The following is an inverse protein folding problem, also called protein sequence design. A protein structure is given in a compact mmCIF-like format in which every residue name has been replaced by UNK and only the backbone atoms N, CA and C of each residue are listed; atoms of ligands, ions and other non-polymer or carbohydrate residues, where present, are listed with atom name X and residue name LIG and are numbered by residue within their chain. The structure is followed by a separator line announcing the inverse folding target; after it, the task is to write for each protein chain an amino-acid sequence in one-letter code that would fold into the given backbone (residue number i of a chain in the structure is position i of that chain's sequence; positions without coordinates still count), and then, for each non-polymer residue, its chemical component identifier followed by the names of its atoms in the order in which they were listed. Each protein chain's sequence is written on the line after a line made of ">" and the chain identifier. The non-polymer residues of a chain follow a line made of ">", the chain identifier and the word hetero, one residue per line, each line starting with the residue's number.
data_IF_431308074975
#
_entry.id   IF_431308074975
#
_cell.length_a   1.000
_cell.length_b   1.000
_cell.length_c   1.000
_cell.angle_alpha   90.00
_cell.angle_beta   90.00
_cell.angle_gamma   90.00
#
_symmetry.space_group_name_H-M   'P 1'
#
loop_
_entity.id
_entity.type
_entity.pdbx_description
1 polymer ?
#
# COMPACT_ATOMS: atom_id res chain seq x y z
N UNK A 1 67.56 -55.50 21.98
CA UNK A 1 66.24 -55.96 22.75
C UNK A 1 65.51 -54.89 22.49
N UNK A 2 64.41 -54.48 21.31
CA UNK A 2 63.34 -53.67 21.63
C UNK A 2 62.17 -54.67 21.54
N UNK A 3 61.89 -54.68 22.64
CA UNK A 3 60.05 -55.00 22.78
C UNK A 3 59.09 -54.02 22.04
N UNK A 4 58.14 -54.92 21.67
CA UNK A 4 57.05 -54.57 21.06
C UNK A 4 55.72 -54.89 21.96
N UNK A 5 55.10 -53.65 22.08
CA UNK A 5 53.49 -53.73 22.78
C UNK A 5 53.48 -53.72 21.54
N UNK A 6 52.09 -54.48 21.82
CA UNK A 6 50.88 -54.89 21.06
C UNK A 6 49.41 -54.26 21.39
N UNK A 7 48.93 -52.99 20.75
CA UNK A 7 47.79 -52.59 21.64
C UNK A 7 46.64 -53.14 20.84
N UNK A 8 45.92 -53.81 21.61
CA UNK A 8 44.58 -54.44 21.26
C UNK A 8 43.37 -53.26 20.92
N UNK A 9 42.95 -53.25 19.82
CA UNK A 9 41.73 -53.07 19.47
C UNK A 9 40.30 -53.29 20.09
N UNK A 10 39.76 -52.79 20.78
CA UNK A 10 38.60 -52.72 21.48
C UNK A 10 37.24 -52.49 20.37
N UNK A 11 36.50 -53.65 19.97
CA UNK A 11 35.41 -52.91 18.97
C UNK A 11 34.48 -52.42 19.56
N UNK A 12 34.51 -50.90 18.50
CA UNK A 12 33.00 -49.96 19.45
C UNK A 12 32.04 -50.19 18.95
N UNK A 13 30.52 -50.44 19.21
CA UNK A 13 29.98 -50.95 19.37
C UNK A 13 29.11 -49.43 18.53
N UNK A 14 28.51 -49.80 16.87
CA UNK A 14 27.61 -48.92 16.28
C UNK A 14 26.37 -48.60 16.92
N UNK A 15 25.96 -47.75 17.36
CA UNK A 15 24.86 -47.46 17.86
C UNK A 15 24.04 -46.85 16.53
N UNK A 16 22.96 -47.50 15.61
CA UNK A 16 22.61 -47.14 14.77
C UNK A 16 21.32 -46.15 14.86
N UNK A 17 21.12 -45.38 14.78
CA UNK A 17 19.93 -44.73 15.05
C UNK A 17 18.59 -44.21 13.82
N UNK A 18 17.72 -45.06 14.09
CA UNK A 18 17.07 -45.47 13.20
C UNK A 18 16.44 -44.15 13.25
N UNK A 19 16.27 -43.38 12.46
CA UNK A 19 15.22 -42.08 12.40
C UNK A 19 13.68 -42.65 11.86
N UNK A 20 12.83 -43.03 12.12
CA UNK A 20 11.71 -43.07 11.69
C UNK A 20 11.34 -41.71 11.23
N UNK A 21 11.20 -41.18 10.24
CA UNK A 21 10.50 -40.43 9.75
C UNK A 21 8.84 -40.55 9.77
N UNK A 22 8.34 -40.40 11.00
CA UNK A 22 6.90 -40.18 11.11
C UNK A 22 6.48 -38.95 9.51
N UNK A 23 5.96 -39.54 8.98
CA UNK A 23 5.60 -38.66 7.91
C UNK A 23 4.09 -38.43 7.95
N UNK A 24 3.87 -36.81 8.88
CA UNK A 24 2.67 -36.28 9.58
C UNK A 24 1.94 -35.84 8.06
N UNK A 25 0.91 -36.99 7.56
CA UNK A 25 -0.21 -36.18 6.80
C UNK A 25 -0.86 -35.49 7.02
N UNK A 26 -0.48 -34.22 6.60
CA UNK A 26 -1.06 -32.62 6.68
C UNK A 26 -2.05 -33.22 6.57
N UNK A 27 -3.45 -32.84 7.57
CA UNK A 27 -4.78 -32.96 6.63
C UNK A 27 -5.28 -32.16 5.85
N UNK A 28 -5.70 -32.47 4.36
CA UNK A 28 -6.07 -31.92 3.71
C UNK A 28 -6.09 -29.96 3.48
N UNK A 29 -4.97 -29.74 2.96
CA UNK A 29 -4.55 -28.11 2.66
C UNK A 29 -5.89 -27.94 1.84
N UNK A 30 -6.67 -27.30 1.82
CA UNK A 30 -7.56 -26.77 0.81
C UNK A 30 -6.71 -25.72 0.35
N UNK A 31 -6.55 -25.91 -0.99
CA UNK A 31 -5.44 -25.25 -1.64
C UNK A 31 -6.30 -24.01 -1.74
N UNK A 32 -5.22 -22.86 -1.89
CA UNK A 32 -5.92 -21.28 -2.38
C UNK A 32 -6.02 -21.78 -3.94
N UNK A 33 -7.00 -21.36 -4.01
CA UNK A 33 -7.02 -21.08 -6.14
C UNK A 33 -7.09 -19.49 -6.42
N UNK A 34 -6.36 -19.55 -7.24
CA UNK A 34 -6.42 -18.61 -7.87
C UNK A 34 -6.96 -18.09 -9.39
N UNK A 35 -7.68 -17.07 -9.68
CA UNK A 35 -8.03 -16.77 -10.94
C UNK A 35 -8.01 -15.36 -11.50
N UNK A 36 -7.68 -14.89 -12.68
CA UNK A 36 -8.03 -13.54 -13.13
C UNK A 36 -9.05 -13.38 -13.49
N UNK A 37 -9.79 -12.49 -13.13
CA UNK A 37 -11.42 -11.81 -12.96
C UNK A 37 -11.71 -10.81 -13.90
N UNK A 38 -10.55 -10.04 -14.41
CA UNK A 38 -10.66 -9.15 -15.64
C UNK A 38 -9.30 -8.82 -16.02
N UNK A 39 -9.05 -9.22 -17.13
CA UNK A 39 -7.82 -8.70 -17.87
C UNK A 39 -7.59 -7.35 -18.78
N UNK A 40 -7.01 -5.98 -18.01
CA UNK A 40 -7.52 -5.10 -19.10
C UNK A 40 -6.83 -5.00 -20.40
N UNK A 41 -7.02 -4.24 -21.37
CA UNK A 41 -6.81 -4.00 -22.37
C UNK A 41 -5.96 -3.07 -22.81
N UNK A 42 -5.89 -1.67 -22.03
CA UNK A 42 -5.66 -0.84 -22.37
C UNK A 42 -6.01 0.39 -23.08
N UNK A 43 -7.33 -0.38 -23.50
CA UNK A 43 -8.17 0.59 -24.38
C UNK A 43 -9.22 1.15 -23.58
N UNK A 44 -10.55 1.05 -24.24
CA UNK A 44 -11.76 1.91 -23.30
C UNK A 44 -11.94 1.47 -21.92
N UNK A 45 -11.27 0.08 -21.69
CA UNK A 45 -11.39 -0.32 -20.42
C UNK A 45 -10.61 -0.11 -18.90
N UNK A 46 -9.84 0.79 -20.05
CA UNK A 46 -8.64 1.36 -19.07
C UNK A 46 -7.13 0.41 -18.89
N UNK A 47 -6.04 0.73 -18.49
CA UNK A 47 -4.90 0.03 -18.35
C UNK A 47 -3.91 0.15 -17.14
N UNK A 48 -3.01 -0.34 -16.80
CA UNK A 48 -2.49 0.02 -15.46
C UNK A 48 -2.88 0.19 -14.04
N UNK A 49 -3.54 -0.47 -13.74
CA UNK A 49 -4.33 -0.53 -12.28
C UNK A 49 -3.84 -0.58 -11.60
N UNK A 50 -2.88 0.87 -10.68
CA UNK A 50 -1.73 0.48 -9.91
C UNK A 50 -2.44 0.49 -8.08
N UNK A 51 -3.51 1.39 -8.30
CA UNK A 51 -4.61 1.29 -7.02
C UNK A 51 -5.13 0.54 -6.68
N UNK A 52 -4.92 -0.03 -5.09
CA UNK A 52 -5.73 -0.96 -4.30
C UNK A 52 -7.75 -0.87 -4.69
N UNK A 53 -8.31 -2.42 -4.17
CA UNK A 53 -9.89 -1.54 -4.27
C UNK A 53 -10.06 -1.24 -3.63
N UNK A 54 -10.84 -0.82 -3.73
CA UNK A 54 -11.99 -0.10 -2.68
C UNK A 54 -13.21 -0.90 -2.24
N UNK A 55 -13.84 -1.47 -1.49
CA UNK A 55 -15.03 -2.03 -1.02
C UNK A 55 -16.40 -1.28 -1.08
N UNK A 56 -17.20 -1.20 -1.83
CA UNK A 56 -18.65 -1.26 -2.01
C UNK A 56 -19.53 -1.70 -1.31
N UNK A 57 -21.11 -1.32 -1.29
CA UNK A 57 -22.11 -1.80 -0.98
C UNK A 57 -22.81 -3.29 -2.20
N UNK A 58 -23.36 -3.90 -1.82
CA UNK A 58 -23.62 -5.16 -2.36
C UNK A 58 -22.38 -6.49 -3.00
N UNK A 59 -21.21 -6.14 -2.22
CA UNK A 59 -19.84 -7.07 -2.43
C UNK A 59 -19.21 -6.46 -3.77
N UNK A 60 -19.68 -5.23 -4.19
CA UNK A 60 -18.74 -5.03 -5.68
C UNK A 60 -17.81 -4.00 -5.03
N UNK A 61 -16.45 -4.07 -6.18
CA UNK A 61 -15.60 -3.21 -5.53
C UNK A 61 -15.40 -2.14 -6.78
N UNK A 62 -14.61 -1.15 -6.37
CA UNK A 62 -14.21 0.03 -7.19
C UNK A 62 -12.91 0.28 -7.49
N UNK A 63 -12.45 0.48 -8.26
CA UNK A 63 -10.36 0.97 -8.54
C UNK A 63 -10.92 2.28 -9.55
N UNK A 64 -9.07 2.13 -10.02
CA UNK A 64 -9.03 3.43 -10.90
C UNK A 64 -7.74 2.41 -11.72
N UNK A 65 -7.92 2.66 -12.93
CA UNK A 65 -6.85 2.25 -13.97
C UNK A 65 -5.84 3.61 -14.16
N UNK A 66 -4.75 4.06 -14.56
CA UNK A 66 -3.66 4.89 -14.65
C UNK A 66 -3.67 5.30 -15.71
N UNK A 67 -4.00 4.88 -16.94
CA UNK A 67 -4.22 4.52 -18.37
C UNK A 67 -5.09 3.88 -19.30
N UNK A 68 -5.46 4.05 -20.41
CA UNK A 68 -6.30 3.54 -21.39
C UNK A 68 -7.91 4.39 -20.59
N UNK A 69 -9.17 3.87 -21.07
CA UNK A 69 -10.06 4.44 -21.10
C UNK A 69 -10.34 5.06 -22.35
N UNK A 70 -11.64 5.60 -22.74
CA UNK A 70 -12.10 6.60 -23.47
C UNK A 70 -11.08 7.92 -24.19
N UNK A 71 -10.21 8.06 -23.77
CA UNK A 71 -9.77 9.89 -23.36
C UNK A 71 -7.79 8.93 -23.66
N UNK A 72 -7.27 8.01 -22.94
CA UNK A 72 -6.23 7.34 -22.71
C UNK A 72 -5.81 7.54 -21.45
N UNK A 73 -6.26 8.81 -20.58
CA UNK A 73 -5.93 9.40 -19.91
C UNK A 73 -6.41 8.62 -18.11
N UNK A 74 -7.04 7.72 -18.21
CA UNK A 74 -7.31 6.43 -17.33
C UNK A 74 -8.66 6.84 -16.87
N UNK A 75 -9.26 5.93 -15.69
CA UNK A 75 -10.48 5.90 -15.85
C UNK A 75 -10.65 5.77 -14.27
N UNK A 76 -12.23 5.50 -13.68
CA UNK A 76 -12.56 4.67 -12.75
C UNK A 76 -13.55 3.59 -13.00
N UNK A 77 -13.32 2.58 -12.50
CA UNK A 77 -13.73 1.44 -13.27
C UNK A 77 -14.86 1.00 -11.29
N UNK A 78 -16.17 -0.24 -11.83
CA UNK A 78 -16.40 -0.72 -10.66
C UNK A 78 -15.72 -1.95 -11.44
N UNK A 79 -15.85 -3.42 -10.30
CA UNK A 79 -15.91 -4.53 -10.52
C UNK A 79 -17.52 -5.16 -9.18
N UNK A 80 -18.36 -5.76 -10.34
CA UNK A 80 -19.49 -5.82 -9.61
C UNK A 80 -18.78 -7.78 -9.11
N UNK A 81 -20.16 -7.83 -7.66
CA UNK A 81 -19.89 -8.96 -7.54
C UNK A 81 -19.53 -10.62 -8.00
N UNK A 82 -20.35 -10.26 -9.52
CA UNK A 82 -20.40 -10.84 -10.16
C UNK A 82 -18.66 -11.38 -10.92
N UNK A 83 -18.14 -10.14 -11.16
CA UNK A 83 -16.77 -10.10 -11.53
C UNK A 83 -17.13 -9.17 -13.25
N UNK A 84 -18.19 -8.61 -13.34
CA UNK A 84 -17.83 -8.20 -14.40
C UNK A 84 -17.40 -6.75 -14.04
N UNK A 85 -16.55 -6.14 -14.99
CA UNK A 85 -16.01 -5.05 -14.92
C UNK A 85 -16.38 -3.66 -15.78
N UNK A 86 -16.90 -2.83 -15.43
CA UNK A 86 -17.73 -1.65 -16.30
C UNK A 86 -16.93 -0.27 -15.52
N UNK A 87 -16.62 0.52 -16.42
CA UNK A 87 -16.44 1.59 -16.54
C UNK A 87 -16.85 2.58 -16.52
N UNK A 88 -16.96 3.53 -15.12
CA UNK A 88 -17.89 4.49 -14.55
C UNK A 88 -17.65 6.03 -14.85
N UNK A 89 -16.59 6.10 -14.86
CA UNK A 89 -15.79 7.74 -16.03
C UNK A 89 -14.60 7.42 -16.36
N UNK A 90 -14.20 8.08 -17.28
CA UNK A 90 -12.59 7.82 -18.59
C UNK A 90 -12.54 9.61 -17.89
N UNK A 91 -11.33 9.65 -17.85
CA UNK A 91 -10.70 11.08 -17.83
C UNK A 91 -10.68 11.55 -18.86
N UNK A 92 -10.76 12.69 -19.29
CA UNK A 92 -9.79 13.38 -20.33
C UNK A 92 -8.75 13.67 -20.59
N UNK A 93 -8.01 14.04 -19.83
CA UNK A 93 -6.73 14.62 -19.20
C UNK A 93 -6.25 16.03 -19.56
N UNK A 94 -7.57 16.47 -19.40
CA UNK A 94 -7.90 18.47 -19.26
C UNK A 94 -8.33 18.81 -17.93
N UNK A 95 -8.85 19.62 -17.85
CA UNK A 95 -9.25 20.54 -16.52
C UNK A 95 -9.93 18.90 -15.16
N UNK A 96 -10.64 18.10 -15.92
CA UNK A 96 -10.86 16.43 -15.08
C UNK A 96 -9.64 15.76 -14.32
N UNK A 97 -8.63 16.26 -14.56
CA UNK A 97 -7.37 15.12 -14.40
C UNK A 97 -6.98 14.32 -15.28
N UNK A 98 -5.88 13.20 -15.11
CA UNK A 98 -5.42 12.55 -15.68
C UNK A 98 -4.65 11.42 -14.70
N UNK A 99 -4.34 10.17 -15.12
CA UNK A 99 -3.15 9.53 -14.27
C UNK A 99 -3.59 9.31 -12.80
N UNK A 100 -4.98 8.23 -12.43
CA UNK A 100 -5.99 8.30 -11.06
C UNK A 100 -4.78 7.17 -10.55
N UNK A 101 -3.62 7.24 -10.20
CA UNK A 101 -2.78 6.36 -9.39
C UNK A 101 -3.31 5.87 -7.43
N UNK A 102 -4.21 6.70 -7.42
CA UNK A 102 -4.61 6.31 -5.63
C UNK A 102 -5.66 5.16 -5.69
N UNK A 103 -5.52 4.80 -4.77
CA UNK A 103 -6.60 3.75 -3.84
C UNK A 103 -8.15 4.99 -3.89
N UNK A 104 -9.32 4.74 -4.54
CA UNK A 104 -10.58 5.31 -4.59
C UNK A 104 -10.83 5.43 -2.48
N UNK A 105 -11.81 6.38 -2.21
CA UNK A 105 -12.39 6.36 -1.19
C UNK A 105 -13.98 6.28 -1.52
N UNK A 106 -14.51 5.22 -0.76
CA UNK A 106 -16.04 5.11 -0.90
C UNK A 106 -16.45 5.66 0.31
N UNK A 107 -17.46 6.90 0.14
CA UNK A 107 -18.34 7.81 1.04
C UNK A 107 -19.81 8.16 0.61
N UNK A 108 -20.65 7.89 1.55
CA UNK A 108 -22.09 8.26 0.82
C UNK A 108 -22.37 8.17 -0.28
N UNK A 109 -22.09 6.96 -0.88
CA UNK A 109 -22.65 6.55 -2.19
C UNK A 109 -21.84 6.83 -3.25
N UNK A 110 -20.68 7.90 -3.25
CA UNK A 110 -20.12 8.37 -3.99
C UNK A 110 -18.49 8.18 -4.15
N UNK A 111 -17.61 8.14 -5.16
CA UNK A 111 -16.54 7.86 -5.03
C UNK A 111 -15.37 8.91 -4.70
N UNK A 112 -14.52 8.97 -4.37
CA UNK A 112 -13.42 9.85 -4.00
C UNK A 112 -11.93 9.63 -4.15
N UNK A 113 -11.19 10.19 -4.90
CA UNK A 113 -10.29 10.09 -5.67
C UNK A 113 -9.24 11.38 -5.90
N UNK A 114 -8.19 11.21 -6.20
CA UNK A 114 -6.90 12.06 -6.56
C UNK A 114 -6.28 11.36 -8.58
N UNK A 115 -5.82 12.57 -9.02
CA UNK A 115 -5.31 12.51 -10.35
C UNK A 115 -3.87 12.97 -10.43
N UNK A 116 -3.19 12.57 -10.48
CA UNK A 116 -1.35 12.79 -10.19
C UNK A 116 -0.89 14.19 -11.66
N UNK A 117 -1.81 14.09 -12.21
CA UNK A 117 -1.86 15.19 -13.48
C UNK A 117 -2.90 16.12 -13.75
N UNK A 118 -2.91 16.64 -15.21
CA UNK A 118 -4.74 17.14 -15.67
C UNK A 118 -4.89 18.33 -14.36
N UNK A 119 -5.98 18.56 -14.66
CA UNK A 119 -6.88 19.80 -13.75
C UNK A 119 -6.28 20.77 -14.68
N UNK A 120 -6.97 22.20 -14.19
CA UNK A 120 -7.06 23.07 -14.18
C UNK A 120 -5.56 24.28 -14.76
N UNK A 121 -4.85 23.37 -13.90
CA UNK A 121 -3.40 24.01 -13.79
C UNK A 121 -2.13 22.91 -14.20
N UNK A 122 -2.53 22.00 -14.60
CA UNK A 122 -1.53 20.47 -14.84
C UNK A 122 -0.87 19.89 -13.22
N UNK A 123 -1.33 20.57 -12.32
CA UNK A 123 -0.75 19.66 -11.46
C UNK A 123 -1.49 18.55 -10.40
N UNK A 124 -2.39 18.06 -10.73
CA UNK A 124 -3.53 17.11 -10.55
C UNK A 124 -4.81 17.93 -9.69
N UNK A 125 -5.65 16.70 -8.96
CA UNK A 125 -7.15 16.95 -8.84
C UNK A 125 -7.36 16.09 -7.70
N UNK A 126 -8.36 16.50 -6.78
CA UNK A 126 -8.87 15.75 -6.14
C UNK A 126 -10.71 16.04 -6.71
N UNK A 127 -11.30 14.65 -6.81
CA UNK A 127 -12.06 13.98 -7.80
C UNK A 127 -13.50 13.64 -6.91
N UNK A 128 -14.91 13.73 -7.31
CA UNK A 128 -16.04 12.96 -6.72
C UNK A 128 -16.55 12.10 -8.23
N UNK A 129 -16.27 10.84 -7.92
CA UNK A 129 -17.17 10.09 -8.96
C UNK A 129 -18.72 9.62 -8.40
N UNK A 130 -19.80 9.79 -9.13
CA UNK A 130 -21.34 9.41 -8.62
C UNK A 130 -21.11 8.02 -8.94
N UNK A 131 -21.46 6.86 -8.87
CA UNK A 131 -21.75 5.59 -9.35
C UNK A 131 -22.27 5.66 -10.50
N UNK A 132 -23.62 6.62 -10.61
CA UNK A 132 -24.48 6.87 -12.13
C UNK A 132 -22.77 7.26 -13.09
N UNK A 133 -21.80 7.41 -12.63
CA UNK A 133 -20.59 7.90 -13.81
C UNK A 133 -20.62 9.81 -13.85
N UNK A 134 -21.22 10.51 -12.72
CA UNK A 134 -21.19 11.57 -13.30
C UNK A 134 -20.01 11.98 -12.23
N UNK A 135 -18.56 13.01 -12.74
CA UNK A 135 -17.62 13.34 -12.46
C UNK A 135 -17.62 14.69 -11.96
N UNK A 136 -16.85 15.34 -11.02
CA UNK A 136 -16.72 16.80 -10.83
C UNK A 136 -15.38 16.88 -10.07
N UNK A 137 -14.74 17.70 -10.29
CA UNK A 137 -13.57 18.33 -9.92
C UNK A 137 -13.76 19.16 -8.53
N UNK A 138 -13.69 18.75 -7.31
CA UNK A 138 -13.15 19.57 -6.31
C UNK A 138 -12.55 19.97 -6.20
N UNK A 139 -11.15 19.90 -6.27
CA UNK A 139 -10.11 20.82 -6.13
C UNK A 139 -9.23 20.81 -7.32
N UNK A 140 -8.21 21.69 -7.94
CA UNK A 140 -7.71 21.47 -8.96
C UNK A 140 -5.85 22.21 -8.53
N UNK A 141 -5.18 21.35 -8.07
CA UNK A 141 -3.96 21.83 -7.52
C UNK A 141 -2.97 22.59 -8.70
N UNK A 142 -2.35 24.16 -8.27
CA UNK A 142 -1.31 24.73 -8.63
C UNK A 142 -0.19 24.66 -9.52
N UNK A 143 0.26 23.69 -8.28
CA UNK A 143 1.39 23.04 -8.23
C UNK A 143 2.56 24.17 -7.76
N UNK A 144 2.06 25.12 -6.84
CA UNK A 144 2.82 26.07 -6.22
C UNK A 144 2.39 26.06 -4.64
N UNK A 145 2.16 26.70 -3.90
CA UNK A 145 2.45 26.21 -2.34
C UNK A 145 1.52 25.56 -1.92
N UNK A 146 -0.18 25.22 -2.71
CA UNK A 146 -1.09 24.37 -2.87
C UNK A 146 -0.40 22.49 -3.22
N UNK A 147 0.79 22.61 -3.54
CA UNK A 147 1.20 21.52 -4.17
C UNK A 147 1.00 21.16 -5.47
N UNK A 148 1.32 19.89 -5.71
CA UNK A 148 1.44 19.07 -6.98
C UNK A 148 1.47 17.63 -6.84
N UNK A 149 1.07 16.88 -8.12
CA UNK A 149 1.15 15.39 -8.37
C UNK A 149 0.33 14.74 -6.63
N UNK A 150 -1.04 14.98 -6.59
CA UNK A 150 -1.78 14.11 -5.37
C UNK A 150 -1.73 12.57 -6.23
N UNK A 151 -1.33 11.65 -5.53
CA UNK A 151 -1.18 10.46 -6.19
C UNK A 151 -1.23 9.25 -5.16
N UNK A 152 -2.05 10.00 -3.83
CA UNK A 152 -2.14 9.18 -2.72
C UNK A 152 -3.79 9.10 -2.44
N UNK A 153 -4.21 7.78 -2.03
CA UNK A 153 -5.23 7.89 -1.41
C UNK A 153 -5.64 9.12 -0.54
N UNK A 154 -7.15 9.20 -0.33
CA UNK A 154 -7.70 10.00 0.70
C UNK A 154 -8.26 9.50 2.14
N UNK A 155 -7.97 10.42 3.13
CA UNK A 155 -9.18 9.73 4.25
C UNK A 155 -10.06 11.42 4.39
N UNK A 156 -11.13 10.92 5.68
CA UNK A 156 -12.19 11.81 5.70
C UNK A 156 -12.52 11.77 7.35
N UNK A 157 -13.00 12.56 8.01
CA UNK A 157 -13.26 12.99 9.23
C UNK A 157 -14.90 12.81 9.09
N UNK A 158 -15.73 12.97 10.50
CA UNK A 158 -16.67 12.73 10.57
C UNK A 158 -17.62 14.18 9.82
N UNK A 159 -17.01 15.06 9.56
CA UNK A 159 -17.87 16.34 8.22
C UNK A 159 -17.76 16.14 7.11
N UNK A 160 -17.10 14.92 6.55
CA UNK A 160 -16.69 15.03 5.48
C UNK A 160 -15.81 15.44 4.80
N UNK A 161 -14.73 16.28 5.64
CA UNK A 161 -13.52 16.91 5.31
C UNK A 161 -12.84 15.78 4.84
N UNK A 162 -11.87 16.27 3.56
CA UNK A 162 -11.19 15.32 2.87
C UNK A 162 -9.38 15.29 2.75
N UNK A 163 -8.49 14.42 3.63
CA UNK A 163 -7.44 14.68 3.81
C UNK A 163 -6.80 13.89 3.06
N UNK A 164 -5.59 14.38 2.54
CA UNK A 164 -4.42 13.95 1.58
C UNK A 164 -2.95 14.72 1.83
N UNK A 165 -2.24 13.85 0.87
CA UNK A 165 -0.49 14.47 0.30
C UNK A 165 -0.44 14.95 -0.92
N UNK A 166 0.27 15.62 -1.13
CA UNK A 166 0.68 15.92 -2.87
C UNK A 166 2.06 15.18 -2.74
N UNK A 167 2.91 14.87 -3.55
CA UNK A 167 4.30 14.44 -3.81
C UNK A 167 5.28 15.20 -3.93
N UNK A 168 4.89 16.15 -4.09
CA UNK A 168 5.99 18.13 -4.46
C UNK A 168 5.12 18.86 -4.57
N UNK A 169 5.72 20.17 -4.45
CA UNK A 169 5.04 21.25 -4.21
C UNK A 169 5.18 21.87 -2.95
N UNK A 170 4.05 22.64 -2.87
CA UNK A 170 4.28 23.41 -1.14
C UNK A 170 5.68 24.55 -0.96
N UNK A 171 5.50 25.29 -0.20
CA UNK A 171 6.61 25.95 0.01
C UNK A 171 8.26 25.77 0.73
N UNK A 172 8.08 24.27 0.87
CA UNK A 172 9.63 23.62 0.59
C UNK A 172 9.63 22.87 -0.58
N UNK A 173 8.75 23.16 -1.48
CA UNK A 173 8.82 21.85 -2.61
C UNK A 173 8.78 20.45 -2.85
N UNK A 174 8.71 19.63 -1.31
CA UNK A 174 9.19 18.91 -0.95
C UNK A 174 7.31 17.38 -0.80
N UNK A 175 6.36 18.51 -1.14
CA UNK A 175 4.90 17.80 -0.37
C UNK A 175 4.19 18.72 0.11
N UNK A 176 3.12 18.54 0.56
CA UNK A 176 2.26 18.68 1.24
C UNK A 176 1.27 17.71 2.16
N UNK A 177 1.33 18.32 3.11
CA UNK A 177 -0.70 17.53 3.99
C UNK A 177 -1.60 18.46 3.64
N UNK A 178 -3.27 18.31 3.32
CA UNK A 178 -4.14 19.02 2.65
C UNK A 178 -5.26 18.44 3.54
N UNK A 179 -6.09 19.76 3.22
CA UNK A 179 -7.65 19.39 4.31
C UNK A 179 -8.38 19.87 2.72
N UNK A 180 -9.44 19.23 2.49
CA UNK A 180 -10.46 20.05 1.87
C UNK A 180 -11.45 19.99 2.47
N UNK A 181 -12.11 21.39 2.81
CA UNK A 181 -13.22 21.46 3.95
C UNK A 181 -14.45 21.20 3.04
N UNK A 182 -15.31 20.29 3.45
CA UNK A 182 -16.66 20.13 2.43
C UNK A 182 -17.74 21.05 2.52
N UNK A 183 -17.96 21.99 1.61
CA UNK A 183 -18.86 22.95 1.72
C UNK A 183 -20.41 23.01 1.95
N UNK A 184 -20.76 22.59 2.80
CA UNK A 184 -22.74 22.31 3.36
C UNK A 184 -23.58 23.01 2.14
N UNK A 185 -22.94 23.97 1.17
CA UNK A 185 -23.84 24.37 0.22
C UNK A 185 -23.29 23.66 -0.91
N UNK A 186 -23.07 22.64 -1.12
CA UNK A 186 -22.59 21.79 -2.16
C UNK A 186 -21.74 22.39 -3.11
N UNK A 187 -21.02 23.69 -2.82
CA UNK A 187 -20.13 24.40 -4.31
C UNK A 187 -19.00 23.81 -4.20
N UNK A 188 -18.16 24.17 -5.72
CA UNK A 188 -16.91 23.98 -5.68
C UNK A 188 -16.31 25.02 -6.52
N UNK A 189 -15.27 25.09 -6.16
CA UNK A 189 -14.05 24.35 -5.55
C UNK A 189 -14.07 24.03 -3.83
N UNK A 190 -13.88 22.60 -3.46
CA UNK A 190 -14.08 23.07 -2.04
C UNK A 190 -12.53 24.01 -1.50
N UNK A 191 -12.96 24.33 -0.77
CA UNK A 191 -11.68 25.16 0.18
C UNK A 191 -10.50 24.51 0.56
N UNK A 192 -9.54 24.76 0.18
CA UNK A 192 -8.38 23.67 0.39
C UNK A 192 -7.47 24.38 1.88
N UNK A 193 -6.55 23.85 2.55
CA UNK A 193 -6.04 24.03 3.78
C UNK A 193 -4.64 23.12 3.39
N UNK A 194 -3.57 23.96 3.42
CA UNK A 194 -2.09 23.30 3.26
C UNK A 194 -1.87 23.13 4.60
N UNK A 195 -2.14 22.04 5.49
CA UNK A 195 -1.78 21.20 6.91
C UNK A 195 -0.30 21.21 7.31
N UNK A 196 0.23 21.42 6.34
CA UNK A 196 1.69 20.99 6.73
C UNK A 196 2.45 20.99 5.42
N UNK A 197 3.49 21.93 5.46
CA UNK A 197 4.75 21.78 3.77
C UNK A 197 5.35 21.21 3.91
N UNK A 198 6.40 20.21 3.50
CA UNK A 198 7.56 19.75 4.24
C UNK A 198 8.93 20.65 3.33
N UNK A 199 10.05 20.16 4.17
CA UNK A 199 11.24 20.82 3.75
C UNK A 199 12.05 21.49 4.81
N UNK A 200 11.57 21.19 6.10
CA UNK A 200 11.97 21.94 7.24
C UNK A 200 13.72 21.22 7.43
N UNK A 201 14.39 21.60 8.33
CA UNK A 201 15.78 20.41 8.66
C UNK A 201 15.21 19.25 9.27
N UNK A 202 15.49 17.95 8.58
CA UNK A 202 15.04 16.78 9.58
C UNK A 202 14.08 16.52 9.59
N UNK A 203 12.67 17.15 9.14
CA UNK A 203 11.68 16.29 8.41
C UNK A 203 12.01 15.59 7.29
N UNK A 204 10.88 14.72 6.66
CA UNK A 204 10.76 13.97 5.39
C UNK A 204 10.06 14.75 4.28
N UNK A 205 10.26 14.22 3.00
CA UNK A 205 10.17 14.50 1.73
C UNK A 205 9.73 13.65 1.14
N UNK A 206 8.79 14.10 0.14
CA UNK A 206 7.94 13.46 -0.99
C UNK A 206 7.13 12.39 -0.40
N UNK A 207 5.96 12.92 0.54
CA UNK A 207 4.89 11.71 0.74
C UNK A 207 4.06 10.88 -0.11
N UNK A 208 4.50 9.92 -0.42
CA UNK A 208 3.89 8.83 -1.78
C UNK A 208 3.17 8.65 -0.89
N UNK A 209 2.28 8.19 -0.23
CA UNK A 209 1.29 7.55 0.78
C UNK A 209 0.37 8.71 1.06
N UNK A 210 -1.67 8.25 1.46
CA UNK A 210 -2.08 9.00 2.07
C UNK A 210 -1.82 8.80 3.64
N UNK A 211 -2.79 10.10 4.80
CA UNK A 211 -2.86 10.17 5.65
C UNK A 211 -3.90 9.07 6.25
N UNK A 212 -3.35 8.58 7.84
CA UNK A 212 -4.66 7.68 8.19
C UNK A 212 -4.90 8.93 9.42
N UNK A 213 -6.07 8.80 9.67
CA UNK A 213 -6.70 9.90 10.66
C UNK A 213 -7.20 9.13 11.97
N UNK A 214 -6.56 9.56 13.37
CA UNK A 214 -7.28 8.76 14.66
C UNK A 214 -8.27 9.60 15.23
N UNK A 215 -8.92 9.31 16.25
CA UNK A 215 -10.44 9.96 16.44
C UNK A 215 -10.13 11.08 17.21
N UNK A 216 -8.66 11.62 17.82
CA UNK A 216 -8.54 12.69 18.01
C UNK A 216 -8.42 13.96 17.15
N UNK A 217 -8.26 13.14 15.79
CA UNK A 217 -7.98 14.62 14.36
C UNK A 217 -6.79 14.28 14.14
N UNK A 218 -5.64 13.69 14.70
CA UNK A 218 -4.74 13.64 14.66
C UNK A 218 -4.04 12.84 12.88
N UNK A 219 -3.55 13.02 12.22
CA UNK A 219 -3.05 12.69 10.87
C UNK A 219 -1.86 11.93 11.20
N UNK A 220 -1.19 10.54 10.63
CA UNK A 220 -0.30 10.08 10.30
C UNK A 220 0.20 9.58 9.05
N UNK A 221 1.21 9.79 8.49
CA UNK A 221 1.51 9.14 7.18
C UNK A 221 3.66 8.97 7.10
N UNK A 222 3.71 9.12 6.38
CA UNK A 222 5.27 8.59 5.90
C UNK A 222 6.08 9.73 4.65
N UNK A 223 7.24 9.62 4.49
CA UNK A 223 7.74 10.17 4.13
C UNK A 223 8.73 9.42 3.10
N UNK A 224 9.17 9.21 2.35
CA UNK A 224 9.80 8.20 1.43
C UNK A 224 11.10 8.08 1.52
N UNK A 225 11.73 9.34 1.48
CA UNK A 225 12.77 10.22 1.72
C UNK A 225 13.21 11.30 3.11
N UNK A 226 14.35 11.55 3.29
CA UNK A 226 14.43 12.74 4.30
C UNK A 226 14.69 12.23 5.91
N UNK A 227 14.73 12.49 6.40
CA UNK A 227 15.18 12.72 7.92
C UNK A 227 16.53 12.47 8.28
N UNK A 228 17.22 11.91 9.56
CA UNK A 228 18.07 12.28 9.49
C UNK A 228 19.41 11.07 9.30
N UNK A 229 18.57 10.13 8.86
CA UNK A 229 19.26 8.68 7.74
C UNK A 229 18.98 9.00 6.14
N UNK A 230 18.27 9.98 5.57
CA UNK A 230 17.78 10.19 4.51
C UNK A 230 16.76 9.09 4.05
N UNK A 231 16.32 8.01 5.00
CA UNK A 231 15.73 6.73 4.54
C UNK A 231 14.04 7.14 5.06
N UNK A 232 13.82 8.28 4.96
CA UNK A 232 12.41 8.24 5.60
C UNK A 232 11.60 8.57 6.78
N UNK A 233 10.70 8.88 7.36
CA UNK A 233 10.02 8.88 8.79
C UNK A 233 8.83 8.17 8.65
N UNK A 234 8.05 7.88 9.75
CA UNK A 234 6.78 8.26 10.21
C UNK A 234 6.21 9.33 11.12
N UNK A 235 5.32 10.37 10.51
CA UNK A 235 5.14 11.65 11.59
C UNK A 235 3.58 11.07 11.50
N UNK A 236 3.53 11.84 12.64
CA UNK A 236 2.01 12.59 13.23
C UNK A 236 2.13 14.14 12.74
N UNK A 237 0.76 14.35 12.26
CA UNK A 237 0.90 16.15 12.24
C UNK A 237 -0.95 16.24 13.69
N UNK A 238 -0.48 17.17 14.47
CA UNK A 238 -1.74 17.17 15.28
C UNK A 238 -2.26 18.70 15.35
N UNK A 239 -3.67 18.52 15.22
CA UNK A 239 -4.52 19.21 14.91
C UNK A 239 -4.31 20.76 15.46
N UNK A 240 -3.92 22.13 15.09
CA UNK A 240 -3.84 23.41 15.54
C UNK A 240 -5.00 24.37 15.14
N UNK A 241 -5.45 25.27 15.75
CA UNK A 241 -6.39 26.57 15.41
C UNK A 241 -5.92 27.03 14.20
N UNK A 242 -4.30 26.99 13.89
CA UNK A 242 -3.57 27.52 12.41
C UNK A 242 -2.71 26.91 11.71
N UNK A 243 -2.56 26.70 10.43
CA UNK A 243 -1.87 25.91 10.24
C UNK A 243 -0.36 26.72 9.77
N UNK A 244 1.26 26.26 10.31
CA UNK A 244 0.93 24.84 10.36
C UNK A 244 0.64 24.21 11.30
N UNK A 245 -0.01 22.80 11.11
CA UNK A 245 -0.01 22.30 12.23
C UNK A 245 1.25 21.56 12.80
N UNK A 246 1.09 20.85 14.47
CA UNK A 246 2.61 20.89 14.55
C UNK A 246 2.88 19.02 14.08
N UNK A 247 4.13 19.09 13.47
CA UNK A 247 4.31 17.91 13.32
C UNK A 247 5.54 17.45 14.67
N UNK A 248 5.20 16.03 14.68
CA UNK A 248 6.03 15.63 15.36
C UNK A 248 6.57 13.95 14.47
N UNK A 249 7.62 13.59 14.87
CA UNK A 249 8.52 12.48 14.14
C UNK A 249 8.71 11.39 14.91
N UNK A 250 7.68 10.60 14.58
CA UNK A 250 7.29 9.05 15.32
C UNK A 250 8.63 8.18 15.10
N UNK A 251 8.92 7.78 13.82
CA UNK A 251 10.04 7.30 14.05
C UNK A 251 10.84 8.05 12.55
N UNK A 252 12.31 7.54 12.86
CA UNK A 252 13.28 7.97 12.02
C UNK A 252 13.98 6.63 10.69
N UNK A 253 13.54 6.44 9.75
CA UNK A 253 14.59 5.09 9.50
C UNK A 253 16.10 4.95 8.66
N UNK A 254 16.47 4.06 9.41
CA UNK A 254 18.20 4.34 9.40
C UNK A 254 18.60 3.10 7.93
N UNK A 255 17.81 2.23 7.37
CA UNK A 255 17.99 1.53 6.31
C UNK A 255 17.99 0.31 6.81
N UNK A 256 18.94 -0.12 7.99
CA UNK A 256 19.95 -1.27 8.13
C UNK A 256 18.35 -2.19 8.95
N UNK A 257 18.23 -2.05 10.19
CA UNK A 257 17.58 -3.69 10.86
C UNK A 257 15.74 -2.86 10.33
N UNK A 258 15.71 -1.64 10.73
CA UNK A 258 14.22 -0.97 10.44
C UNK A 258 13.69 -0.69 9.27
N UNK A 259 14.56 -0.62 8.02
CA UNK A 259 14.16 -0.45 6.82
C UNK A 259 14.43 1.00 6.62
N UNK A 260 13.81 0.83 5.55
CA UNK A 260 14.31 2.73 4.51
C UNK A 260 13.25 2.73 3.41
N UNK A 261 12.76 3.85 2.82
CA UNK A 261 12.04 4.24 1.62
C UNK A 261 10.32 3.81 2.20
N UNK A 262 9.88 4.36 3.26
CA UNK A 262 8.44 3.52 2.92
C UNK A 262 7.34 4.22 2.38
N UNK A 263 7.09 3.99 1.39
CA UNK A 263 5.62 3.59 0.42
C UNK A 263 4.80 3.30 0.57
N UNK A 264 4.44 2.32 1.64
CA UNK A 264 3.35 2.31 2.13
C UNK A 264 2.52 3.03 3.07
N UNK A 265 1.31 3.39 3.08
CA UNK A 265 0.71 4.31 4.00
C UNK A 265 0.70 3.87 4.88
N UNK A 266 0.27 4.67 5.85
CA UNK A 266 0.08 3.66 7.65
C UNK A 266 -1.37 3.51 7.47
N UNK A 267 -1.86 2.31 8.10
CA UNK A 267 -3.37 1.76 8.50
C UNK A 267 -3.01 1.56 9.91
N UNK A 268 -4.14 1.86 10.57
CA UNK A 268 -4.69 2.70 11.84
C UNK A 268 -5.54 0.82 12.53
N UNK A 269 -4.88 0.44 13.46
CA UNK A 269 -6.03 -0.65 14.08
C UNK A 269 -6.63 0.28 14.79
N UNK A 270 -7.73 -0.62 15.57
CA UNK A 270 -9.23 0.25 16.60
C UNK A 270 -8.00 0.36 17.93
N UNK A 271 -6.87 -0.33 18.28
CA UNK A 271 -6.37 -0.01 19.51
C UNK A 271 -5.94 1.59 19.26
N UNK A 272 -5.44 1.45 18.13
CA UNK A 272 -4.72 2.82 17.30
C UNK A 272 -2.74 2.46 17.53
N UNK A 273 -3.12 1.46 17.07
CA UNK A 273 -1.28 1.41 16.99
C UNK A 273 -1.40 1.66 15.54
N UNK A 274 -0.26 2.22 14.79
CA UNK A 274 -0.46 2.42 13.73
C UNK A 274 0.93 1.25 12.96
N UNK A 275 0.73 0.59 11.97
CA UNK A 275 0.92 -0.22 11.18
C UNK A 275 1.31 0.07 9.87
N UNK A 276 2.97 -0.76 9.09
CA UNK A 276 3.57 0.29 7.78
C UNK A 276 4.11 -0.55 7.68
N UNK A 277 4.84 -0.25 5.61
CA UNK A 277 5.75 -1.07 5.46
C UNK A 277 7.11 -0.40 4.92
N UNK A 278 8.21 -0.73 4.53
CA UNK A 278 8.98 -0.18 4.62
C UNK A 278 9.58 -1.26 2.85
N UNK A 279 10.24 -0.82 1.44
CA UNK A 279 10.44 -0.99 0.46
C UNK A 279 12.02 -1.44 0.71
N UNK A 280 13.10 -0.85 1.34
CA UNK A 280 14.08 -1.44 1.62
C UNK A 280 14.52 -1.36 2.95
N UNK A 281 16.03 -2.14 2.80
CA UNK A 281 16.47 -2.63 4.35
C UNK A 281 16.00 -3.74 4.96
N UNK A 282 16.19 -4.04 6.36
CA UNK A 282 15.49 -4.99 6.91
C UNK A 282 16.59 -6.12 7.35
N UNK A 283 16.62 -7.22 7.41
CA UNK A 283 17.25 -8.20 8.01
C UNK A 283 18.13 -8.71 7.32
N UNK A 284 18.55 -8.32 5.90
CA UNK A 284 20.18 -8.59 5.15
C UNK A 284 20.58 -6.93 5.39
N UNK A 285 20.22 -5.86 6.22
CA UNK A 285 20.67 -4.52 5.50
C UNK A 285 20.22 -3.98 4.64
N UNK A 286 21.22 -3.34 4.12
CA UNK A 286 21.05 -2.52 2.76
C UNK A 286 20.48 -3.06 1.84
N UNK A 287 20.61 -4.28 1.28
CA UNK A 287 20.14 -5.52 0.36
C UNK A 287 18.69 -6.10 0.38
N UNK A 288 18.23 -6.20 1.97
CA UNK A 288 17.60 -6.37 1.94
C UNK A 288 16.18 -6.04 1.71
N UNK A 289 14.86 -6.53 1.67
CA UNK A 289 13.86 -6.50 0.65
C UNK A 289 12.64 -5.48 1.13
N UNK A 290 13.06 -5.04 2.27
CA UNK A 290 11.91 -3.99 3.35
C UNK A 290 11.38 -4.80 4.90
N UNK A 291 10.63 -4.13 5.52
CA UNK A 291 10.33 -4.38 6.30
C UNK A 291 8.54 -3.65 6.93
N UNK A 292 8.01 -4.91 7.20
CA UNK A 292 6.64 -4.63 8.03
C UNK A 292 6.84 -4.25 8.91
N UNK A 293 6.22 -3.28 9.78
CA UNK A 293 6.81 -2.74 11.25
C UNK A 293 4.86 -2.21 11.40
N UNK A 294 4.96 -2.57 13.21
CA UNK A 294 4.37 -1.77 14.14
C UNK A 294 4.76 -0.25 15.02
N UNK A 295 3.78 0.76 15.22
CA UNK A 295 3.88 1.35 16.25
C UNK A 295 3.11 1.28 17.11
N UNK A 296 3.25 1.42 19.04
CA UNK A 296 2.92 1.41 19.46
C UNK A 296 2.52 2.24 20.31
N UNK A 297 1.37 3.11 20.69
CA UNK A 297 1.24 4.35 21.45
C UNK A 297 0.94 3.52 23.08
N UNK A 298 1.97 3.97 24.33
CA UNK A 298 1.84 3.47 25.78
C UNK A 298 2.24 4.89 26.47
N UNK A 299 0.76 5.85 27.35
CA UNK A 299 1.15 6.57 28.05
C UNK A 299 1.72 7.66 26.92
N UNK A 300 1.21 8.36 25.79
CA UNK A 300 2.55 9.06 24.89
C UNK A 300 3.77 8.83 24.43
N UNK A 301 4.45 7.87 24.57
CA UNK A 301 5.36 7.07 24.10
C UNK A 301 4.91 6.25 23.21
N UNK A 302 5.94 6.33 21.76
CA UNK A 302 5.78 5.20 20.51
C UNK A 302 6.97 4.54 20.92
N UNK A 303 6.60 3.23 20.19
CA UNK A 303 7.49 2.15 20.35
C UNK A 303 7.47 1.65 19.10
N UNK A 304 8.55 1.57 18.29
CA UNK A 304 8.62 1.15 16.67
C UNK A 304 8.94 -0.49 16.82
N UNK A 305 8.38 -1.67 16.57
CA UNK A 305 8.72 -2.65 16.37
C UNK A 305 8.75 -3.38 14.67
N UNK A 306 9.74 -4.18 14.38
CA UNK A 306 9.89 -4.93 13.05
C UNK A 306 8.88 -6.10 13.54
N UNK A 307 7.76 -6.30 12.79
CA UNK A 307 7.23 -7.66 12.68
C UNK A 307 7.67 -8.63 11.76
N UNK A 308 8.25 -8.18 10.62
CA UNK A 308 8.68 -9.09 10.07
C UNK A 308 9.96 -8.45 8.15
N UNK A 309 11.36 -8.82 8.43
CA UNK A 309 12.03 -8.13 7.50
C UNK A 309 11.93 -9.50 6.42
N UNK A 310 11.99 -8.64 5.09
CA UNK A 310 11.49 -9.60 3.84
C UNK A 310 13.78 -9.84 3.72
N UNK A 311 14.03 -11.26 3.38
CA UNK A 311 15.01 -11.11 2.82
C UNK A 311 14.93 -11.31 1.65
N UNK A 312 16.31 -10.83 0.79
CA UNK A 312 16.50 -10.85 -0.92
C UNK A 312 17.41 -9.85 -0.62
N UNK A 313 17.85 -9.98 -2.11
CA UNK A 313 18.91 -8.88 -2.91
C UNK A 313 18.28 -8.10 -3.45
N UNK A 314 18.30 -6.71 -3.13
CA UNK A 314 18.25 -5.54 -3.77
C UNK A 314 17.48 -5.25 -5.05
N UNK A 315 15.64 -5.67 -4.67
CA UNK A 315 14.59 -5.89 -5.94
C UNK A 315 13.77 -5.01 -4.98
N UNK A 316 13.39 -3.73 -5.07
CA UNK A 316 12.47 -3.30 -3.95
C UNK A 316 11.08 -3.80 -3.90
N UNK A 317 11.44 -4.48 -2.84
CA UNK A 317 10.16 -5.00 -2.50
C UNK A 317 9.16 -3.79 -2.21
N UNK A 318 8.97 -2.97 -3.13
CA UNK A 318 7.63 -1.71 -3.15
C UNK A 318 5.93 -2.35 -2.42
N UNK A 319 5.86 -2.38 -1.08
CA UNK A 319 4.76 -2.41 -0.04
C UNK A 319 4.22 -1.16 -0.45
N UNK A 320 3.39 -0.74 -1.62
CA UNK A 320 2.20 -0.20 -1.65
C UNK A 320 1.25 0.64 -0.19
N UNK A 321 1.02 -0.60 0.16
CA UNK A 321 -0.19 -0.95 1.24
C UNK A 321 -0.20 -2.16 1.67
N UNK A 322 -0.43 -2.16 3.03
CA UNK A 322 -1.00 -3.74 3.57
C UNK A 322 -2.30 -3.27 3.95
N UNK A 323 -2.77 -4.97 4.10
CA UNK A 323 -3.92 -4.85 4.69
C UNK A 323 -3.46 -5.75 6.32
N UNK A 324 -4.31 -4.82 7.16
CA UNK A 324 -4.41 -5.43 8.35
C UNK A 324 -5.66 -5.57 8.47
N UNK A 325 -5.53 -7.54 8.58
CA UNK A 325 -7.10 -8.08 8.88
C UNK A 325 -7.68 -8.32 9.98
N UNK A 326 -6.33 -8.35 11.14
CA UNK A 326 -6.51 -8.20 12.49
C UNK A 326 -4.79 -8.02 13.14
N UNK A 327 -5.09 -7.52 14.28
CA UNK A 327 -3.78 -7.01 15.10
C UNK A 327 -2.81 -8.66 15.09
N UNK A 328 -2.90 -9.71 14.75
CA UNK A 328 -2.51 -10.93 14.55
C UNK A 328 -2.11 -11.50 13.08
N UNK A 329 -2.91 -10.46 11.76
CA UNK A 329 -3.09 -11.19 10.69
C UNK A 329 -3.27 -10.18 9.45
N UNK A 330 -1.91 -10.13 8.98
CA UNK A 330 -2.22 -9.14 7.59
C UNK A 330 -1.71 -9.47 6.25
N UNK A 331 -2.29 -9.09 5.48
CA UNK A 331 -2.00 -9.85 4.30
C UNK A 331 -1.56 -8.55 3.21
N UNK A 332 -0.05 -8.98 2.02
CA UNK A 332 0.15 -7.75 1.46
C UNK A 332 0.90 -8.15 0.06
N UNK A 333 1.87 -7.54 -0.81
CA UNK A 333 1.82 -7.81 -1.60
C UNK A 333 3.06 -7.49 -2.35
N UNK A 334 4.01 -8.26 -2.80
CA UNK A 334 5.56 -7.85 -2.83
C UNK A 334 5.19 -7.21 -4.82
N UNK A 335 6.14 -6.35 -4.95
CA UNK A 335 6.40 -5.71 -6.61
C UNK A 335 7.11 -6.61 -7.21
N UNK A 336 8.24 -6.89 -6.39
CA UNK A 336 9.33 -7.97 -7.34
C UNK A 336 10.01 -8.71 -6.14
N UNK A 337 9.19 -9.73 -6.57
CA UNK A 337 9.72 -11.17 -5.57
C UNK A 337 9.24 -12.54 -6.10
N UNK A 338 9.12 -13.16 -5.56
CA UNK A 338 9.07 -15.03 -5.97
C UNK A 338 9.79 -15.50 -7.01
N UNK A 339 9.34 -17.20 -7.74
CA UNK A 339 10.41 -17.30 -8.37
C UNK A 339 10.78 -16.45 -9.84
N UNK A 340 9.92 -15.86 -10.52
CA UNK A 340 10.08 -15.09 -11.66
C UNK A 340 10.53 -13.31 -11.16
N UNK A 341 10.78 -12.93 -10.10
CA UNK A 341 10.59 -11.70 -9.81
C UNK A 341 9.18 -10.48 -10.36
N UNK A 342 8.26 -11.08 -10.27
CA UNK A 342 6.82 -10.63 -10.83
C UNK A 342 6.06 -10.06 -9.71
N UNK A 343 6.22 -10.58 -8.45
CA UNK A 343 5.75 -10.38 -7.02
C UNK A 343 4.82 -11.55 -6.67
N UNK A 344 4.25 -11.41 -5.28
CA UNK A 344 3.82 -12.73 -4.82
C UNK A 344 2.91 -11.52 -3.92
N UNK A 345 1.23 -12.19 -3.52
CA UNK A 345 0.78 -12.50 -2.43
C UNK A 345 1.12 -13.09 -1.24
N UNK A 346 1.34 -12.55 0.33
CA UNK A 346 1.60 -13.36 1.42
C UNK A 346 0.73 -12.93 2.10
N UNK A 347 0.64 -13.95 3.13
CA UNK A 347 0.14 -13.49 4.63
C UNK A 347 1.54 -13.33 5.68
N UNK A 348 1.22 -12.68 6.73
CA UNK A 348 1.61 -12.40 7.79
C UNK A 348 1.18 -12.96 8.66
N UNK A 349 0.75 -14.14 9.92
CA UNK A 349 0.25 -14.77 10.65
C UNK A 349 1.10 -14.61 11.96
N UNK A 350 0.33 -14.11 12.63
CA UNK A 350 1.36 -14.25 14.21
C UNK A 350 0.77 -14.98 14.93
N UNK A 351 1.90 -16.01 15.67
CA UNK A 351 1.56 -17.56 16.44
C UNK A 351 2.42 -17.63 17.69
N UNK A 352 1.49 -17.58 18.57
CA UNK A 352 2.40 -17.73 20.32
C UNK A 352 3.43 -15.89 20.47
N UNK A 353 3.54 -15.09 19.42
CA UNK A 353 4.35 -13.76 19.57
C UNK A 353 5.37 -14.02 18.39
N UNK A 354 5.20 -15.02 17.19
CA UNK A 354 5.90 -15.18 16.33
C UNK A 354 5.69 -14.68 15.02
N UNK A 355 5.85 -13.86 13.97
CA UNK A 355 4.95 -13.83 12.68
C UNK A 355 5.77 -14.62 12.19
N UNK A 356 4.88 -15.86 11.52
CA UNK A 356 5.13 -16.55 10.00
C UNK A 356 4.45 -16.32 8.76
N UNK A 357 5.88 -16.16 7.79
CA UNK A 357 5.22 -15.93 6.43
C UNK A 357 5.02 -16.81 5.93
N UNK A 358 3.87 -17.09 4.56
CA UNK A 358 3.20 -17.78 3.93
C UNK A 358 2.64 -16.87 2.47
N UNK A 359 3.59 -17.89 1.37
CA UNK A 359 3.50 -17.39 0.33
C UNK A 359 1.76 -17.46 -0.05
N UNK A 360 0.63 -16.89 -0.84
CA UNK A 360 -0.32 -17.07 -1.17
C UNK A 360 -0.13 -17.77 -2.40
N UNK A 361 0.31 -16.42 -3.47
CA UNK A 361 0.22 -16.53 -4.60
C UNK A 361 1.68 -15.90 -5.10
N UNK A 362 2.29 -16.74 -5.96
CA UNK A 362 3.50 -16.13 -7.27
C UNK A 362 3.04 -15.88 -8.76
N UNK A 363 3.12 -14.57 -8.84
CA UNK A 363 3.19 -14.30 -10.48
C UNK A 363 4.09 -14.64 -11.68
N UNK A 364 3.92 -15.08 -12.30
CA UNK A 364 4.42 -15.38 -13.18
C UNK A 364 4.99 -14.43 -14.85
N UNK A 365 4.65 -13.58 -14.71
CA UNK A 365 4.30 -12.31 -15.62
C UNK A 365 3.78 -12.10 -16.68
N UNK A 366 2.72 -13.21 -16.99
CA UNK A 366 2.21 -13.74 -18.16
C UNK A 366 0.75 -13.30 -17.87
N UNK A 367 0.13 -14.13 -18.09
CA UNK A 367 -1.42 -14.13 -18.41
C UNK A 367 -1.99 -13.90 -16.91
N UNK A 368 -1.63 -14.17 -15.70
CA UNK A 368 -1.89 -14.02 -14.47
C UNK A 368 -1.41 -12.64 -14.10
N UNK A 369 -0.68 -11.60 -14.85
CA UNK A 369 -0.43 -10.47 -14.76
C UNK A 369 1.23 -10.02 -13.76
N UNK A 370 2.04 -8.85 -13.34
CA UNK A 370 3.01 -8.86 -12.69
C UNK A 370 2.97 -7.48 -12.12
N UNK A 371 3.53 -6.79 -11.30
CA UNK A 371 4.07 -5.87 -10.53
C UNK A 371 3.20 -5.56 -9.84
N UNK A 372 2.74 -6.01 -8.79
CA UNK A 372 1.66 -5.29 -7.77
C UNK A 372 2.02 -4.10 -7.01
N UNK A 373 1.33 -2.99 -7.06
CA UNK A 373 1.53 -1.96 -6.46
C UNK A 373 0.43 -1.59 -4.91
N UNK A 374 -0.24 -2.48 -5.24
CA UNK A 374 -1.48 -2.49 -3.46
C UNK A 374 -1.58 -3.51 -3.01
N UNK A 375 -2.03 -3.22 -1.86
CA UNK A 375 -2.41 -4.55 -0.82
C UNK A 375 -3.58 -5.32 -1.89
N UNK A 376 -3.82 -6.20 -1.86
CA UNK A 376 -5.06 -6.80 -1.64
C UNK A 376 -6.31 -6.32 -1.05
N UNK A 377 -7.43 -6.42 -0.97
CA UNK A 377 -8.57 -6.26 -0.22
C UNK A 377 -9.30 -7.69 0.02
N UNK A 378 -9.78 -7.66 1.53
CA UNK A 378 -10.52 -9.01 1.81
C UNK A 378 -12.42 -8.68 1.59
N UNK A 379 -13.10 -10.03 0.92
CA UNK A 379 -14.54 -9.95 0.79
C UNK A 379 -14.92 -10.39 2.13
N UNK A 380 -16.16 -10.28 2.17
CA UNK A 380 -16.68 -11.19 3.55
C UNK A 380 -17.12 -12.57 3.32
N UNK A 381 -16.51 -13.08 2.33
CA UNK A 381 -16.45 -14.74 1.95
C UNK A 381 -15.08 -15.28 1.99
N UNK A 382 -14.08 -14.28 2.61
CA UNK A 382 -12.81 -14.84 2.74
C UNK A 382 -12.05 -14.86 1.49
N UNK A 383 -12.10 -14.19 0.88
CA UNK A 383 -11.79 -13.98 -0.70
C UNK A 383 -10.76 -13.14 -0.59
N UNK A 384 -9.26 -12.89 -1.18
CA UNK A 384 -8.45 -11.64 -1.43
C UNK A 384 -8.89 -10.99 -2.83
N UNK A 385 -8.83 -9.60 -3.19
CA UNK A 385 -8.70 -9.45 -4.72
C UNK A 385 -7.77 -8.38 -4.90
N UNK A 386 -6.88 -8.05 -5.82
CA UNK A 386 -6.35 -7.30 -5.92
C UNK A 386 -6.10 -7.15 -8.03
N UNK A 387 -4.65 -5.84 -7.75
CA UNK A 387 -4.78 -5.93 -9.13
C UNK A 387 -3.12 -5.95 -9.39
N UNK A 388 -2.88 -6.15 -10.39
CA UNK A 388 -1.14 -6.30 -11.27
C UNK A 388 -1.24 -4.89 -12.29
N UNK A 389 -0.35 -3.92 -11.82
CA UNK A 389 0.23 -2.72 -13.34
C UNK A 389 0.19 -3.55 -14.61
N UNK A 390 0.73 -4.49 -14.86
CA UNK A 390 1.11 -5.17 -16.32
C UNK A 390 0.51 -6.76 -16.28
N UNK A 391 0.80 -7.29 -17.50
CA UNK A 391 0.50 -8.60 -17.81
C UNK A 391 -1.10 -8.73 -18.20
N UNK A 392 -1.57 -9.76 -18.31
CA UNK A 392 -2.58 -10.18 -18.74
C UNK A 392 -2.57 -10.46 -20.15
N UNK A 393 -3.54 -11.12 -20.96
CA UNK A 393 -3.73 -11.37 -22.40
C UNK A 393 -3.77 -9.78 -23.20
N UNK A 394 -3.72 -8.20 -22.83
CA UNK A 394 -3.71 -7.08 -22.76
C UNK A 394 -2.60 -6.82 -22.60
N UNK A 395 -1.37 -6.85 -21.93
CA UNK A 395 -0.23 -6.34 -21.01
C UNK A 395 -1.07 -5.62 -20.58
N UNK A 396 -1.92 -5.03 -20.41
CA UNK A 396 -2.10 -3.52 -19.25
C UNK A 396 -2.27 -3.64 -17.89
N UNK A 397 -2.40 -5.09 -17.73
CA UNK A 397 -2.87 -5.25 -16.10
C UNK A 397 -3.82 -6.50 -16.12
N UNK A 398 -4.07 -6.84 -14.77
CA UNK A 398 -5.74 -7.55 -14.37
C UNK A 398 -5.29 -7.12 -12.84
N UNK A 399 -7.27 -7.63 -12.71
CA UNK A 399 -7.62 -8.11 -11.49
C UNK A 399 -7.95 -9.40 -11.44
N UNK A 400 -7.17 -9.26 -10.04
CA UNK A 400 -7.47 -11.52 -9.94
C UNK A 400 -7.88 -11.30 -8.54
N UNK A 401 -8.27 -12.99 -8.69
CA UNK A 401 -9.21 -12.99 -6.84
C UNK A 401 -8.03 -14.26 -6.78
N UNK A 402 -7.96 -14.24 -5.40
CA UNK A 402 -7.13 -15.79 -4.38
C UNK A 402 -8.46 -15.84 -3.34
N UNK A 403 -9.26 -17.20 -3.41
CA UNK A 403 -9.77 -18.17 -2.67
C UNK A 403 -8.79 -18.35 -1.32
N UNK A 404 -9.06 -17.81 -0.18
CA UNK A 404 -8.51 -18.80 1.18
C UNK A 404 -9.49 -19.99 1.73
N UNK A 405 -8.65 -20.79 2.42
CA UNK A 405 -8.86 -21.69 2.70
C UNK A 405 -10.26 -21.60 3.27
#
# INVERSE_FOLDING_TARGET
>A
MRTHSRRLLRPGLAIAFVIAAAAFASPNAQSQTFSVVHTFTGGADGGNPQAGLVAGTEGNFYGTASSGGQYGAGDVYEMASTGTVTVLYSFTGAADGSAPTAALLFLDGALYGTTSAGGAYGAGTVFEVTLAGKETVLYSFTGGADGSAPGAGLAHDASTNLYGTTFAGGTGGNGTVFELLHPKNGSTPWPELVLYSFGAVGDGTNPVSGVALDKAGNLYGTTSVGGTGGYGNVYQLVPSSSTPWTENILHQFQLLTDGGTPYAGIVLDHAGNLYGATTDGGQDGQDGGGTIFKMSNVDGAWTFTVLYGLEGWGISGSFRNILVASPTLIYATTHCDGANNDGTVFELKETKGVWGYTVLYTFTGGSDGYYLFSSPVLDHKGSLYGTTRYGGTGSAGVLFKIKLP
#
